data_IF_974766755390
#
_entry.id   IF_974766755390
#
_cell.length_a   1.000
_cell.length_b   1.000
_cell.length_c   1.000
_cell.angle_alpha   90.00
_cell.angle_beta   90.00
_cell.angle_gamma   90.00
#
_symmetry.space_group_name_H-M   'P 1'
#
loop_
_entity.id
_entity.type
_entity.pdbx_description
1 polymer ?
#
# COMPACT_ATOMS: atom_id res chain seq x y z
N UNK A 1 4.72 -1.07 -22.43
CA UNK A 1 5.25 -2.58 -22.42
C UNK A 1 5.57 -2.35 -20.55
N UNK A 2 5.89 -3.93 -20.69
CA UNK A 2 5.85 -3.76 -18.67
C UNK A 2 7.15 -3.16 -18.18
N UNK A 3 8.02 -2.68 -19.08
CA UNK A 3 9.31 -2.38 -18.33
C UNK A 3 8.91 -0.90 -17.61
N UNK A 4 8.11 -0.38 -18.21
CA UNK A 4 7.57 0.98 -17.98
C UNK A 4 7.18 1.16 -17.00
N UNK A 5 6.10 0.18 -16.40
CA UNK A 5 5.05 -0.27 -15.34
C UNK A 5 6.35 -0.92 -13.84
N UNK A 6 7.29 -1.59 -14.89
CA UNK A 6 8.22 -1.96 -13.74
C UNK A 6 8.81 -0.90 -13.24
N UNK A 7 9.57 -0.41 -14.06
CA UNK A 7 10.74 0.91 -13.65
C UNK A 7 9.95 1.72 -12.94
N UNK A 8 8.63 2.08 -12.99
CA UNK A 8 8.01 2.70 -12.19
C UNK A 8 7.58 2.89 -10.86
N UNK A 9 7.37 0.78 -10.80
CA UNK A 9 7.07 0.26 -9.45
C UNK A 9 8.38 0.51 -8.65
N UNK A 10 9.42 0.05 -8.75
CA UNK A 10 10.80 0.26 -8.03
C UNK A 10 11.23 1.14 -8.01
N UNK A 11 10.73 2.48 -8.51
CA UNK A 11 10.95 3.86 -8.11
C UNK A 11 9.78 3.89 -6.93
N UNK A 12 9.47 3.58 -6.31
CA UNK A 12 9.00 3.66 -5.37
C UNK A 12 9.19 2.87 -3.65
N UNK A 13 10.14 1.94 -4.01
CA UNK A 13 10.66 1.67 -3.17
C UNK A 13 11.55 3.02 -2.17
N UNK A 14 11.05 2.65 -1.11
CA UNK A 14 11.81 3.91 -0.13
C UNK A 14 10.32 4.65 -0.08
N UNK A 15 9.55 4.68 -0.60
CA UNK A 15 8.60 5.57 -0.47
C UNK A 15 7.35 4.82 0.22
N UNK A 16 6.34 5.78 1.08
CA UNK A 16 5.04 4.99 1.39
C UNK A 16 3.67 5.00 0.64
N UNK A 17 3.45 3.77 0.58
CA UNK A 17 2.84 3.24 -0.87
C UNK A 17 1.63 2.85 -0.06
N UNK A 18 0.21 2.71 -1.30
CA UNK A 18 -1.24 2.18 -0.83
C UNK A 18 -1.09 1.12 -1.55
N UNK A 19 -1.35 -0.02 -1.18
CA UNK A 19 -1.72 -1.07 -2.21
C UNK A 19 -3.22 -1.21 -2.17
N UNK A 20 -4.12 -0.96 -2.40
CA UNK A 20 -5.43 -2.08 -2.71
C UNK A 20 -5.30 -3.53 -3.11
N UNK A 21 -5.75 -4.26 -2.47
CA UNK A 21 -5.40 -5.66 -2.19
C UNK A 21 -7.10 -6.25 -2.04
N UNK A 22 -7.72 -7.11 -2.94
CA UNK A 22 -8.82 -8.17 -3.24
C UNK A 22 -9.50 -8.09 -1.87
N UNK A 23 -10.59 -8.05 -2.16
CA UNK A 23 -11.44 -8.27 -1.34
C UNK A 23 -11.92 -6.46 -0.40
N UNK A 24 -11.73 -6.93 1.01
CA UNK A 24 -11.80 -5.23 1.22
C UNK A 24 -10.33 -4.75 2.23
N UNK A 25 -9.07 -5.71 2.05
CA UNK A 25 -8.06 -4.83 2.51
C UNK A 25 -6.72 -4.32 1.72
N UNK A 26 -6.41 -3.53 2.20
CA UNK A 26 -5.80 -2.37 1.95
C UNK A 26 -3.54 -2.36 3.11
N UNK A 27 -2.98 -2.41 2.22
CA UNK A 27 -1.95 -2.07 3.26
C UNK A 27 -1.43 -0.85 2.71
N UNK A 28 -0.93 -0.01 3.64
CA UNK A 28 -0.18 1.04 3.50
C UNK A 28 0.69 1.29 4.71
N UNK A 29 2.10 0.95 3.86
CA UNK A 29 3.85 1.34 4.28
C UNK A 29 4.93 1.38 3.23
N UNK A 30 5.86 1.74 3.57
CA UNK A 30 7.01 1.76 3.40
C UNK A 30 7.66 1.19 2.38
N UNK A 31 7.46 1.11 0.68
CA UNK A 31 8.11 -0.31 0.26
C UNK A 31 9.33 -0.35 0.14
N UNK A 32 9.81 -1.69 0.42
CA UNK A 32 11.33 -2.28 0.96
C UNK A 32 11.98 -2.65 -0.26
N UNK A 33 11.23 -3.75 -0.91
CA UNK A 33 11.61 -4.56 -2.09
C UNK A 33 10.61 -4.92 -2.76
N UNK A 34 10.24 -5.19 -3.74
CA UNK A 34 9.68 -6.05 -5.28
C UNK A 34 9.67 -6.43 -5.75
N UNK A 35 9.79 -7.83 -6.16
CA UNK A 35 10.29 -9.18 -6.94
C UNK A 35 8.75 -9.47 -7.82
N UNK A 36 9.13 -11.04 -8.71
CA UNK A 36 7.79 -11.37 -9.43
C UNK A 36 6.37 -11.81 -8.35
N UNK A 37 6.98 -11.76 -7.51
CA UNK A 37 6.21 -12.64 -6.13
C UNK A 37 5.69 -11.92 -5.36
N UNK A 38 5.98 -11.37 -4.52
CA UNK A 38 6.17 -10.15 -3.68
C UNK A 38 6.33 -8.55 -3.95
N UNK A 39 5.36 -7.74 -2.78
CA UNK A 39 5.81 -6.80 -2.49
C UNK A 39 6.21 -6.97 -1.08
N UNK A 40 7.29 -6.11 -0.50
CA UNK A 40 7.55 -6.48 0.84
C UNK A 40 7.59 -5.05 1.15
N UNK A 41 7.41 -4.56 2.73
CA UNK A 41 6.91 -3.33 3.13
C UNK A 41 7.13 -3.29 4.92
N UNK A 42 7.82 -2.03 5.26
CA UNK A 42 7.95 -2.25 6.58
C UNK A 42 7.17 -0.80 7.35
N UNK A 43 7.00 -0.87 8.90
CA UNK A 43 5.85 0.07 9.29
C UNK A 43 4.77 -0.26 9.02
N UNK A 44 4.09 -0.98 8.56
CA UNK A 44 3.11 -1.01 7.67
C UNK A 44 2.06 -1.17 7.87
N UNK A 45 0.59 -0.33 8.17
CA UNK A 45 -0.77 -0.97 8.36
C UNK A 45 -1.20 -1.79 7.30
N UNK A 46 -1.67 -3.32 7.54
CA UNK A 46 -2.48 -4.38 7.05
C UNK A 46 -4.01 -3.49 7.66
N UNK A 47 -4.85 -3.52 7.00
CA UNK A 47 -6.24 -2.87 7.59
C UNK A 47 -7.50 -3.87 6.20
N UNK A 48 -7.73 -4.25 7.17
CA UNK A 48 -9.27 -4.89 6.60
C UNK A 48 -10.21 -3.95 6.82
N UNK A 49 -10.89 -3.41 5.50
CA UNK A 49 -11.68 -1.90 5.75
C UNK A 49 -12.99 -2.11 6.35
N UNK A 50 -13.41 -3.62 5.97
CA UNK A 50 -14.98 -4.30 6.42
C UNK A 50 -14.55 -3.36 8.33
N UNK A 51 -14.11 -3.91 8.68
CA UNK A 51 -14.30 -3.63 10.49
C UNK A 51 -13.41 -1.98 10.98
N UNK A 52 -13.90 -0.93 9.64
CA UNK A 52 -14.10 -0.06 10.19
C UNK A 52 -15.13 0.77 9.82
N UNK A 53 -15.50 2.34 10.61
CA UNK A 53 -16.72 2.82 10.66
C UNK A 53 -16.67 3.77 9.71
N UNK A 54 -15.76 4.11 9.02
CA UNK A 54 -15.28 5.24 8.04
C UNK A 54 -15.14 4.93 6.07
N UNK A 55 -15.64 5.38 5.03
CA UNK A 55 -15.23 5.09 4.03
C UNK A 55 -13.84 5.05 3.59
N UNK A 56 -12.90 4.23 2.73
CA UNK A 56 -12.36 3.76 1.94
C UNK A 56 -11.23 5.14 2.22
N UNK A 57 -11.88 6.09 1.13
CA UNK A 57 -11.55 7.44 1.03
C UNK A 57 -11.25 7.94 2.07
N UNK A 58 -12.05 7.85 3.23
CA UNK A 58 -11.83 8.85 4.30
C UNK A 58 -10.81 8.29 5.17
N UNK A 59 -10.68 7.09 5.21
CA UNK A 59 -9.66 6.70 6.26
C UNK A 59 -7.82 6.64 5.26
N UNK A 60 -7.76 6.85 4.06
CA UNK A 60 -6.89 7.12 3.33
C UNK A 60 -6.53 8.59 3.37
N UNK A 61 -7.13 9.26 3.34
CA UNK A 61 -7.21 11.16 3.65
C UNK A 61 -6.43 11.22 4.68
N UNK A 62 -7.01 9.93 6.52
CA UNK A 62 -6.90 10.85 7.45
C UNK A 62 -5.09 9.67 7.60
N UNK A 63 -4.88 9.18 7.03
CA UNK A 63 -3.53 8.09 6.69
C UNK A 63 -2.53 9.72 6.47
N UNK A 64 -2.96 9.92 5.15
CA UNK A 64 -1.80 10.85 4.28
C UNK A 64 -1.76 12.05 5.58
N UNK A 65 -2.70 12.40 6.49
CA UNK A 65 -2.59 13.51 7.28
C UNK A 65 -2.21 13.59 8.62
N UNK A 66 -2.10 12.27 8.73
CA UNK A 66 -2.31 11.72 10.28
C UNK A 66 -0.70 11.02 10.59
N UNK A 67 -0.04 10.04 9.67
CA UNK A 67 1.02 9.13 9.64
C UNK A 67 0.20 7.80 9.85
N UNK A 68 0.99 6.57 8.85
CA UNK A 68 0.55 5.40 9.07
C UNK A 68 0.75 4.99 10.32
N UNK A 69 -0.48 4.34 10.50
CA UNK A 69 -1.09 3.09 12.13
C UNK A 69 -0.35 2.21 11.56
N UNK A 70 1.32 2.00 11.78
CA UNK A 70 1.91 0.71 11.71
C UNK A 70 1.35 -0.62 12.64
N UNK A 71 1.04 -1.75 12.08
CA UNK A 71 0.55 -2.65 13.09
C UNK A 71 1.48 -3.89 12.51
N UNK A 72 2.03 -3.70 11.13
CA UNK A 72 3.19 -4.76 11.35
C UNK A 72 4.65 -4.48 11.17
N UNK A 73 5.78 -4.83 11.96
CA UNK A 73 6.83 -3.91 11.18
C UNK A 73 7.44 -4.08 10.35
N UNK A 74 7.14 -5.83 9.53
CA UNK A 74 7.57 -6.01 8.22
C UNK A 74 6.44 -7.13 7.69
N UNK A 75 5.90 -7.01 6.61
CA UNK A 75 4.56 -7.62 5.74
C UNK A 75 5.72 -7.88 4.42
N UNK A 76 5.11 -8.99 4.09
CA UNK A 76 4.93 -9.24 2.20
C UNK A 76 4.21 -9.85 2.02
N UNK A 77 3.16 -9.11 0.97
CA UNK A 77 1.90 -9.41 -0.01
C UNK A 77 2.41 -9.62 -1.56
N UNK A 78 1.44 -11.11 -1.39
CA UNK A 78 1.78 -11.79 -2.39
C UNK A 78 1.30 -10.59 -3.79
N UNK A 79 1.79 -10.52 -4.98
CA UNK A 79 1.65 -9.78 -6.02
C UNK A 79 0.31 -9.79 -6.78
N UNK A 80 0.13 -10.95 -6.82
CA UNK A 80 -1.06 -11.73 -7.01
C UNK A 80 -2.56 -11.45 -6.37
N UNK A 81 -2.55 -10.90 -5.34
CA UNK A 81 -3.39 -10.04 -4.90
C UNK A 81 -3.73 -8.67 -4.61
N UNK A 82 -2.72 -8.08 -5.58
CA UNK A 82 -2.52 -6.80 -5.41
C UNK A 82 -3.36 -5.95 -6.87
N UNK A 83 -4.54 -5.44 -6.40
CA UNK A 83 -4.66 -5.01 -7.37
C UNK A 83 -4.24 -3.60 -7.65
N UNK A 84 -4.31 -2.65 -7.31
CA UNK A 84 -3.30 -1.07 -7.17
C UNK A 84 -2.39 -0.99 -6.30
N UNK A 85 -1.48 0.19 -6.78
CA UNK A 85 -0.12 0.58 -5.85
C UNK A 85 -0.43 1.93 -6.31
N UNK A 86 -0.63 3.00 -5.11
CA UNK A 86 -0.09 4.08 -5.34
C UNK A 86 0.67 4.90 -4.54
N UNK A 87 1.32 5.93 -4.79
CA UNK A 87 2.01 6.73 -3.55
C UNK A 87 0.46 7.27 -2.35
N UNK A 88 1.31 7.30 -0.92
CA UNK A 88 0.53 7.83 -0.05
C UNK A 88 0.00 8.91 -0.43
N UNK A 89 0.93 10.19 -0.49
CA UNK A 89 1.01 11.69 -0.61
C UNK A 89 0.45 11.76 -2.34
N UNK A 90 0.12 11.07 -3.43
CA UNK A 90 -0.90 10.93 -4.46
C UNK A 90 -2.26 10.74 -4.31
N UNK A 91 -2.82 10.16 -2.87
CA UNK A 91 -3.94 10.22 -2.58
C UNK A 91 -5.07 11.62 -2.51
N UNK A 92 -5.87 11.92 -3.76
CA UNK A 92 -6.89 12.65 -3.71
C UNK A 92 -7.81 12.32 -3.79
N UNK A 93 -8.67 13.73 -2.92
CA UNK A 93 -10.26 13.58 -2.79
C UNK A 93 -10.99 14.30 -3.28
#
# INVERSE_FOLDING_TARGET
MSDDAESWLRGLIGQVVVCDLDESYLVIGTLRAADAHHLAFSAADLHDHRESNCTKDVYLLETRQLGVRSNRLQVAIPRARVLAVSRLEDISL
#
